data_IF_090267710010
#
_entry.id   IF_090267710010
#
_cell.length_a   1.000
_cell.length_b   1.000
_cell.length_c   1.000
_cell.angle_alpha   90.00
_cell.angle_beta   90.00
_cell.angle_gamma   90.00
#
_symmetry.space_group_name_H-M   'P 1'
#
loop_
_entity.id
_entity.type
_entity.pdbx_description
1 polymer ?
#
# COMPACT_ATOMS: atom_id res chain seq x y z
N UNK A 1 29.78 25.49 -4.54
CA UNK A 1 28.60 25.96 -3.85
C UNK A 1 28.03 25.04 -3.13
N UNK A 2 28.44 24.29 -2.19
CA UNK A 2 28.21 23.26 -1.13
C UNK A 2 26.46 23.24 -0.58
N UNK A 3 25.87 22.67 -1.58
CA UNK A 3 24.48 22.44 -1.14
C UNK A 3 24.14 21.87 0.03
N UNK A 4 23.63 22.94 0.79
CA UNK A 4 23.00 22.72 2.25
C UNK A 4 22.14 21.91 1.99
N UNK A 5 22.10 20.50 2.86
CA UNK A 5 20.98 19.70 3.06
C UNK A 5 20.19 20.56 3.79
N UNK A 6 18.73 20.16 3.44
CA UNK A 6 17.54 20.38 3.73
C UNK A 6 17.32 19.29 5.15
N UNK A 7 16.84 20.28 5.90
CA UNK A 7 16.16 19.56 7.13
C UNK A 7 16.15 18.65 7.26
N UNK A 8 14.72 18.49 6.41
CA UNK A 8 14.51 16.53 6.39
C UNK A 8 15.48 15.54 5.82
N UNK A 9 16.29 16.27 4.54
CA UNK A 9 16.92 15.25 4.17
C UNK A 9 18.47 15.04 5.22
N UNK A 10 18.56 15.74 6.16
CA UNK A 10 19.31 15.50 7.33
C UNK A 10 18.98 14.71 8.19
N UNK A 11 17.52 14.68 8.27
CA UNK A 11 16.66 13.47 9.08
C UNK A 11 16.53 12.77 8.56
N UNK A 12 17.08 12.47 7.09
CA UNK A 12 17.01 10.97 6.39
C UNK A 12 16.02 10.71 5.65
N UNK A 13 15.42 12.17 5.05
CA UNK A 13 14.19 12.14 4.30
C UNK A 13 14.39 12.61 3.00
N UNK A 14 14.13 11.73 2.01
CA UNK A 14 14.01 12.25 0.49
C UNK A 14 12.76 12.02 0.14
N UNK A 15 12.67 13.22 -0.35
CA UNK A 15 11.25 13.87 -1.12
C UNK A 15 10.90 13.39 -2.68
N UNK A 16 12.52 13.90 -2.77
CA UNK A 16 12.41 12.97 -4.27
C UNK A 16 12.36 12.24 -4.37
N UNK A 17 12.64 11.07 -3.79
CA UNK A 17 12.57 9.34 -3.98
C UNK A 17 10.92 9.11 -3.92
N UNK A 18 10.38 9.69 -2.39
CA UNK A 18 9.31 9.51 -2.13
C UNK A 18 8.38 9.72 -3.36
N UNK A 19 8.64 10.99 -4.14
CA UNK A 19 7.73 11.54 -5.14
C UNK A 19 7.71 10.16 -6.57
N UNK A 20 9.07 9.90 -6.86
CA UNK A 20 9.49 9.06 -7.51
C UNK A 20 9.19 7.80 -7.41
N UNK A 21 8.65 7.54 -6.42
CA UNK A 21 8.14 5.98 -6.12
C UNK A 21 6.38 5.64 -6.46
N UNK A 22 5.84 7.00 -5.74
CA UNK A 22 4.50 7.95 -5.95
C UNK A 22 4.23 7.48 -7.65
N UNK A 23 5.02 8.27 -8.43
CA UNK A 23 4.55 8.04 -9.79
C UNK A 23 4.68 6.69 -10.49
N UNK A 24 5.84 6.04 -10.52
CA UNK A 24 6.10 4.86 -10.84
C UNK A 24 4.97 3.98 -10.14
N UNK A 25 4.11 3.70 -9.01
CA UNK A 25 3.39 3.24 -9.21
C UNK A 25 1.54 3.66 -8.94
N UNK A 26 1.76 4.85 -9.15
CA UNK A 26 0.07 5.38 -9.40
C UNK A 26 -0.39 4.43 -10.23
N UNK A 27 0.08 3.85 -11.55
CA UNK A 27 -1.10 3.22 -12.67
C UNK A 27 -1.05 1.89 -12.13
N UNK A 28 -0.63 1.21 -11.11
CA UNK A 28 -0.58 -0.02 -10.61
C UNK A 28 -1.51 0.10 -9.32
N UNK A 29 -1.64 1.37 -8.94
CA UNK A 29 -2.83 1.58 -7.81
C UNK A 29 -3.88 2.26 -8.68
N UNK A 30 -4.07 3.15 -9.48
CA UNK A 30 -5.12 3.64 -9.92
C UNK A 30 -6.00 2.15 -10.85
N UNK A 31 -5.16 1.34 -11.36
CA UNK A 31 -5.66 -0.10 -11.98
C UNK A 31 -6.63 -1.01 -10.91
N UNK A 32 -6.46 -0.52 -9.35
CA UNK A 32 -7.47 -1.62 -7.94
C UNK A 32 -8.88 -0.32 -8.10
N UNK A 33 -8.97 0.45 -8.98
CA UNK A 33 -10.30 1.12 -8.35
C UNK A 33 -11.45 0.74 -8.96
N UNK A 34 -12.18 0.62 -7.89
CA UNK A 34 -13.84 0.79 -8.50
C UNK A 34 -14.69 1.50 -8.26
N UNK A 35 -16.25 1.83 -8.58
CA UNK A 35 -17.02 2.43 -8.42
C UNK A 35 -16.95 3.37 -6.94
N UNK A 36 -16.60 2.18 -6.52
CA UNK A 36 -17.03 2.91 -5.19
C UNK A 36 -15.54 3.67 -4.74
N UNK A 37 -14.67 4.11 -4.90
CA UNK A 37 -13.18 4.81 -4.70
C UNK A 37 -13.69 6.52 -5.07
N UNK A 38 -13.67 7.33 -4.16
CA UNK A 38 -14.15 8.72 -4.41
C UNK A 38 -12.81 9.39 -4.78
N UNK A 39 -12.72 9.63 -5.68
CA UNK A 39 -11.11 10.06 -6.54
C UNK A 39 -11.33 11.37 -5.85
N UNK A 40 -10.38 12.12 -5.45
CA UNK A 40 -9.69 13.83 -5.13
C UNK A 40 -8.29 13.48 -5.00
N UNK A 41 -7.42 13.85 -5.85
CA UNK A 41 -6.11 13.63 -6.29
C UNK A 41 -5.32 14.68 -4.99
N UNK A 42 -4.40 14.46 -3.98
CA UNK A 42 -3.90 14.66 -2.77
C UNK A 42 -4.32 14.61 -1.69
N UNK A 43 -6.01 14.25 -1.43
CA UNK A 43 -5.92 14.20 -0.32
C UNK A 43 -4.94 13.85 0.74
N UNK A 44 -5.10 14.29 2.40
CA UNK A 44 -4.38 12.90 3.35
C UNK A 44 -4.94 11.71 3.27
N UNK A 45 -5.71 11.16 2.84
CA UNK A 45 -6.41 9.78 2.71
C UNK A 45 -7.17 9.91 1.60
N UNK A 46 -7.32 7.93 0.97
CA UNK A 46 -8.21 7.87 0.48
C UNK A 46 -10.04 7.58 0.74
N UNK A 47 -10.70 7.97 0.00
CA UNK A 47 -12.18 8.19 0.59
C UNK A 47 -12.74 6.73 -0.49
N UNK A 48 -13.82 6.15 0.19
CA UNK A 48 -14.64 5.05 -0.04
C UNK A 48 -16.06 4.95 0.15
N UNK A 49 -17.27 4.93 -1.00
CA UNK A 49 -17.98 5.19 -0.74
C UNK A 49 -18.87 3.51 -0.49
N UNK A 50 -19.47 3.98 0.81
CA UNK A 50 -20.35 2.83 1.46
C UNK A 50 -21.79 2.23 1.63
N UNK A 51 -22.27 3.51 0.34
CA UNK A 51 -23.67 3.80 0.33
C UNK A 51 -24.33 2.38 -0.36
N UNK A 52 -22.81 1.28 -0.82
CA UNK A 52 -23.49 -0.11 -0.91
C UNK A 52 -24.20 -0.84 0.34
N UNK A 53 -23.78 -0.57 1.76
CA UNK A 53 -23.87 -0.80 2.45
C UNK A 53 -25.40 -0.84 3.45
N UNK A 54 -26.15 0.49 2.60
CA UNK A 54 -27.49 0.58 2.90
C UNK A 54 -28.65 -0.34 3.15
N UNK A 55 -28.61 -1.63 2.18
CA UNK A 55 -29.47 -2.72 2.04
C UNK A 55 -28.94 -3.61 2.71
N UNK A 56 -27.67 -3.82 3.92
CA UNK A 56 -27.72 -4.74 4.67
C UNK A 56 -28.38 -4.76 5.94
N UNK A 57 -28.97 -5.53 6.44
CA UNK A 57 -29.67 -5.38 7.74
C UNK A 57 -29.01 -4.80 8.94
N UNK A 58 -27.33 -5.84 9.35
CA UNK A 58 -27.13 -5.26 9.84
C UNK A 58 -25.57 -5.31 9.98
N UNK A 59 -25.07 -4.20 9.10
CA UNK A 59 -23.61 -4.65 8.18
C UNK A 59 -22.48 -3.97 9.32
N UNK A 60 -21.97 -5.16 9.01
CA UNK A 60 -19.84 -4.99 10.09
C UNK A 60 -19.10 -4.98 9.32
N UNK A 61 -18.25 -4.09 9.78
CA UNK A 61 -16.98 -3.94 9.77
C UNK A 61 -15.90 -4.81 9.84
N UNK A 62 -14.99 -5.68 9.26
CA UNK A 62 -13.76 -6.50 9.72
C UNK A 62 -12.66 -5.60 9.33
N UNK A 63 -11.90 -5.37 10.20
CA UNK A 63 -10.45 -4.98 9.75
C UNK A 63 -9.30 -6.10 10.17
N UNK A 64 -8.60 -6.15 9.41
CA UNK A 64 -7.18 -7.02 9.83
C UNK A 64 -6.27 -6.29 9.70
N UNK A 65 -5.02 -6.32 10.02
CA UNK A 65 -3.66 -5.95 9.75
C UNK A 65 -2.45 -6.64 10.06
N UNK A 66 -1.43 -6.94 9.39
CA UNK A 66 -0.72 -8.05 9.21
C UNK A 66 0.83 -7.91 8.84
N UNK A 67 1.85 -8.35 8.94
CA UNK A 67 3.25 -7.68 8.27
C UNK A 67 3.82 -9.24 7.82
N UNK A 68 4.54 -9.24 6.59
CA UNK A 68 5.41 -10.09 5.96
C UNK A 68 5.88 -10.97 6.68
N UNK A 69 6.56 -10.60 8.10
CA UNK A 69 7.61 -11.54 8.46
C UNK A 69 9.23 -11.31 7.93
N UNK A 70 9.71 -12.26 8.18
CA UNK A 70 10.92 -12.69 8.21
C UNK A 70 11.02 -13.27 6.72
N UNK A 71 10.33 -13.11 5.48
CA UNK A 71 10.39 -13.58 4.56
C UNK A 71 10.43 -12.27 3.95
N UNK A 72 10.84 -10.96 3.77
CA UNK A 72 11.15 -9.74 3.83
C UNK A 72 12.79 -9.82 3.49
N UNK A 73 13.12 -10.96 4.63
CA UNK A 73 15.02 -11.36 4.53
C UNK A 73 15.31 -11.87 3.39
N UNK A 74 14.30 -12.20 3.18
CA UNK A 74 14.62 -13.35 1.70
C UNK A 74 14.32 -12.84 0.65
N UNK A 75 13.26 -11.91 0.52
CA UNK A 75 13.05 -11.34 -0.74
C UNK A 75 14.30 -10.08 -1.11
N UNK A 76 14.87 -9.50 0.38
CA UNK A 76 16.07 -9.05 0.21
C UNK A 76 17.73 -9.65 -0.22
N UNK A 77 17.89 -10.80 0.38
CA UNK A 77 18.47 -11.61 -0.05
C UNK A 77 18.68 -11.76 -2.27
N UNK A 78 17.30 -11.92 -2.48
CA UNK A 78 17.56 -12.47 -3.46
C UNK A 78 17.42 -11.11 -4.50
N UNK A 79 17.15 -9.79 -4.02
CA UNK A 79 16.54 -8.79 -4.85
C UNK A 79 15.37 -9.03 -5.49
N UNK A 80 14.38 -9.16 -4.99
CA UNK A 80 13.11 -9.47 -5.32
C UNK A 80 11.80 -9.34 -4.67
N UNK A 81 11.19 -8.25 -4.82
CA UNK A 81 10.01 -7.28 -3.43
C UNK A 81 8.71 -7.16 -4.49
N UNK A 82 8.36 -8.05 -5.60
CA UNK A 82 7.11 -7.93 -6.13
C UNK A 82 6.08 -9.20 -5.29
N UNK A 83 6.68 -9.75 -4.90
CA UNK A 83 5.98 -11.10 -4.09
C UNK A 83 5.26 -10.67 -3.16
N UNK A 84 6.49 -9.50 -2.18
CA UNK A 84 6.11 -9.70 -0.74
C UNK A 84 5.11 -8.47 -0.88
N UNK A 85 4.97 -7.78 -1.92
CA UNK A 85 3.33 -7.10 -1.78
C UNK A 85 2.39 -8.14 -1.72
N UNK A 86 2.16 -9.08 -2.70
CA UNK A 86 1.12 -9.61 -2.94
C UNK A 86 0.94 -10.62 -1.47
N UNK A 87 2.19 -10.85 -0.94
CA UNK A 87 1.99 -11.99 0.56
C UNK A 87 1.39 -11.11 1.78
N UNK A 88 1.67 -9.42 1.93
CA UNK A 88 1.02 -8.80 2.91
C UNK A 88 -0.62 -8.48 2.73
N UNK A 89 -0.88 -8.60 1.41
CA UNK A 89 -2.27 -8.58 1.11
C UNK A 89 -2.98 -9.89 1.36
N UNK A 90 -2.40 -10.92 0.75
CA UNK A 90 -3.36 -12.14 1.06
C UNK A 90 -3.38 -12.40 2.74
N UNK A 91 -1.99 -12.05 3.33
CA UNK A 91 -2.18 -12.31 4.80
C UNK A 91 -3.61 -11.83 5.44
N UNK A 92 -3.93 -10.45 5.03
CA UNK A 92 -4.94 -9.28 5.99
C UNK A 92 -6.02 -10.12 4.97
N UNK A 93 -6.42 -10.52 3.94
CA UNK A 93 -7.54 -11.11 3.52
C UNK A 93 -8.04 -12.35 4.10
N UNK A 94 -6.84 -13.16 4.08
CA UNK A 94 -7.28 -14.68 4.06
C UNK A 94 -8.08 -14.41 5.60
N UNK A 95 -7.28 -13.43 6.68
CA UNK A 95 -8.10 -13.33 8.07
C UNK A 95 -9.71 -12.66 8.15
N UNK A 96 -10.17 -12.26 7.33
CA UNK A 96 -11.08 -11.45 7.03
C UNK A 96 -11.74 -12.62 6.15
N UNK A 97 -11.41 -13.20 5.29
CA UNK A 97 -12.39 -14.44 4.79
C UNK A 97 -12.50 -15.70 5.57
N UNK A 98 -12.08 -15.79 6.54
CA UNK A 98 -12.36 -16.54 7.12
C UNK A 98 -13.74 -16.21 8.03
N UNK A 99 -14.61 -15.28 8.01
CA UNK A 99 -15.44 -14.79 8.75
C UNK A 99 -16.85 -14.40 7.53
N UNK A 100 -16.49 -14.70 6.60
CA UNK A 100 -17.18 -14.58 4.93
C UNK A 100 -17.15 -12.93 4.58
N UNK A 101 -16.24 -12.43 5.23
CA UNK A 101 -16.30 -10.88 5.21
C UNK A 101 -15.79 -10.85 3.68
N UNK A 102 -16.48 -9.74 2.64
CA UNK A 102 -16.32 -9.20 1.52
C UNK A 102 -14.86 -8.09 1.60
N UNK A 103 -14.08 -8.40 0.82
CA UNK A 103 -12.47 -7.06 0.83
C UNK A 103 -13.01 -5.54 0.18
N UNK A 104 -13.16 -4.61 0.93
CA UNK A 104 -13.65 -3.37 0.31
C UNK A 104 -12.04 -2.65 -0.28
N UNK A 105 -10.74 -2.69 0.52
CA UNK A 105 -10.11 -1.70 0.17
C UNK A 105 -8.69 -1.97 1.06
N UNK A 106 -7.78 -1.61 1.26
CA UNK A 106 -6.58 -2.45 1.42
C UNK A 106 -5.17 -0.91 1.52
N UNK A 107 -4.57 -0.73 2.62
CA UNK A 107 -3.36 0.39 3.09
C UNK A 107 -2.68 -0.51 3.56
N UNK A 108 -1.07 0.56 2.73
CA UNK A 108 -0.07 -0.30 3.15
C UNK A 108 0.94 0.73 4.07
N UNK A 109 2.00 0.19 4.38
CA UNK A 109 2.81 1.19 4.93
C UNK A 109 4.03 0.43 4.85
N UNK A 110 5.37 0.30 4.02
CA UNK A 110 6.51 0.16 3.54
C UNK A 110 7.60 1.24 4.43
N UNK A 111 8.02 0.46 5.38
CA UNK A 111 9.79 1.13 5.88
C UNK A 111 10.81 0.45 5.28
N UNK A 112 11.99 1.42 5.57
CA UNK A 112 12.90 0.81 4.87
C UNK A 112 14.19 1.98 5.94
N UNK A 113 15.50 1.01 5.89
CA UNK A 113 16.54 2.13 5.87
C UNK A 113 16.91 2.87 5.21
N UNK A 114 16.74 2.47 4.25
CA UNK A 114 16.88 3.66 2.97
C UNK A 114 16.02 3.33 1.94
N UNK A 115 15.26 4.67 1.36
CA UNK A 115 14.25 4.85 0.35
C UNK A 115 14.58 4.82 -0.69
N UNK A 116 14.30 3.25 -1.46
CA UNK A 116 14.80 2.61 -2.88
C UNK A 116 13.19 3.05 -3.59
N UNK A 117 13.33 3.58 -4.20
CA UNK A 117 11.63 3.98 -5.07
C UNK A 117 11.38 2.83 -6.45
N UNK A 118 12.59 2.56 -6.78
CA UNK A 118 12.11 1.20 -7.71
C UNK A 118 11.82 -0.54 -6.75
N UNK A 119 12.05 -0.16 -5.44
CA UNK A 119 11.86 -1.28 -4.86
C UNK A 119 10.77 -1.14 -3.99
N UNK A 120 10.84 0.09 -3.58
CA UNK A 120 8.56 0.35 -3.25
C UNK A 120 8.15 0.56 -4.35
N UNK A 121 7.69 0.57 -5.13
CA UNK A 121 7.27 0.57 -6.08
C UNK A 121 7.31 -0.95 -6.90
N UNK A 122 7.85 -1.51 -6.88
CA UNK A 122 7.70 -3.83 -7.20
C UNK A 122 6.81 -4.15 -5.54
N UNK A 123 6.99 -3.43 -4.81
CA UNK A 123 5.96 -4.25 -3.19
C UNK A 123 4.82 -3.32 -3.84
N UNK A 124 4.59 -2.40 -3.86
CA UNK A 124 3.15 -1.44 -4.05
C UNK A 124 2.73 -2.13 -5.47
N UNK A 125 3.01 -2.38 -6.55
CA UNK A 125 2.70 -2.87 -7.69
C UNK A 125 1.95 -4.28 -7.62
N UNK A 126 2.99 -5.52 -6.72
CA UNK A 126 2.76 -6.79 -6.21
C UNK A 126 1.47 -6.79 -5.22
N UNK A 127 1.09 -5.56 -4.56
CA UNK A 127 0.04 -5.10 -3.70
C UNK A 127 -1.12 -4.95 -4.61
N UNK A 128 -1.28 -3.95 -5.42
CA UNK A 128 -2.11 -3.24 -6.47
C UNK A 128 -2.54 -4.90 -7.12
N UNK A 129 -1.61 -6.10 -7.54
CA UNK A 129 -2.17 -7.02 -8.31
C UNK A 129 -2.81 -7.67 -7.32
N UNK A 130 -2.49 -7.90 -6.11
CA UNK A 130 -2.98 -8.70 -5.36
C UNK A 130 -4.68 -8.13 -4.66
N UNK A 131 -4.89 -6.76 -4.68
CA UNK A 131 -6.20 -5.95 -4.49
C UNK A 131 -6.77 -6.07 -5.86
N UNK A 132 -6.37 -5.95 -6.61
CA UNK A 132 -7.33 -6.21 -8.34
C UNK A 132 -7.29 -7.95 -8.12
N UNK A 133 -6.92 -8.88 -8.28
CA UNK A 133 -7.25 -10.23 -8.15
C UNK A 133 -8.39 -10.34 -7.35
N UNK A 134 -8.28 -9.52 -5.90
CA UNK A 134 -9.32 -9.83 -4.69
C UNK A 134 -10.71 -9.19 -4.77
N UNK A 135 -10.47 -8.07 -6.02
CA UNK A 135 -11.75 -7.38 -5.70
C UNK A 135 -11.80 -5.78 -4.90
N UNK A 136 -10.64 -5.45 -4.28
CA UNK A 136 -10.31 -4.68 -3.65
C UNK A 136 -9.70 -3.38 -4.10
N UNK A 137 -9.77 -2.37 -3.57
CA UNK A 137 -8.85 -1.14 -3.98
C UNK A 137 -7.57 -1.25 -2.97
N UNK A 138 -6.66 -0.49 -3.53
CA UNK A 138 -5.59 -0.51 -2.86
C UNK A 138 -5.80 1.58 -2.99
N UNK A 139 -6.02 1.69 -1.48
CA UNK A 139 -6.70 2.84 -1.10
C UNK A 139 -5.91 4.15 -0.58
N UNK A 140 -4.79 3.64 -0.09
CA UNK A 140 -3.87 4.31 0.13
C UNK A 140 -2.42 3.71 0.56
N UNK A 141 -1.64 4.39 1.09
CA UNK A 141 -0.51 4.14 1.92
C UNK A 141 0.52 4.66 2.52
N UNK A 142 1.46 4.56 2.98
CA UNK A 142 2.78 5.39 3.73
C UNK A 142 3.93 4.60 3.40
N UNK A 143 5.43 5.75 2.95
CA UNK A 143 6.93 5.16 2.97
C UNK A 143 7.50 6.01 4.11
N UNK A 144 8.18 4.79 5.10
CA UNK A 144 8.65 5.76 5.75
C UNK A 144 10.97 5.57 5.45
N UNK A 145 11.35 6.45 6.15
CA UNK A 145 12.64 6.02 5.69
C UNK A 145 13.47 6.31 7.29
N UNK A 146 13.87 5.26 7.62
CA UNK A 146 14.62 5.43 9.37
C UNK A 146 15.60 4.72 9.46
N UNK A 147 16.79 5.47 9.14
CA UNK A 147 18.21 4.85 9.21
C UNK A 147 18.65 4.27 10.49
#
# INVERSE_FOLDING_TARGET
MTTEKSAYAQAGVDIAAGQRATELMKTAVHATFGPEVLSGVGSFGGLFDISKLKGLAEPVLVASTDGVGTKTMVAAALDRWSSIGQDIVNHCLNDILVQGAEPLFFLDYVASSKLDPEKIAAVVGGAAQACRAAGCALLGGETAEMP
#
